data_IF_646863754760
#
_entry.id   IF_646863754760
#
_cell.length_a   1.000
_cell.length_b   1.000
_cell.length_c   1.000
_cell.angle_alpha   90.00
_cell.angle_beta   90.00
_cell.angle_gamma   90.00
#
_symmetry.space_group_name_H-M   'P 1'
#
loop_
_entity.id
_entity.type
_entity.pdbx_description
1 polymer ?
#
# COMPACT_ATOMS: atom_id res chain seq x y z
N UNK A 1 10.91 28.29 -14.07
CA UNK A 1 10.73 27.44 -15.14
C UNK A 1 9.39 28.22 -15.55
N UNK A 2 9.96 28.41 -16.94
CA UNK A 2 8.54 28.95 -17.69
C UNK A 2 7.42 27.92 -17.86
N UNK A 3 6.30 28.54 -17.76
CA UNK A 3 5.35 27.15 -17.63
C UNK A 3 4.68 26.82 -18.74
N UNK A 4 5.10 26.92 -19.94
CA UNK A 4 5.27 27.06 -21.53
C UNK A 4 6.41 25.83 -21.76
N UNK A 5 7.33 25.36 -21.09
CA UNK A 5 8.27 24.64 -21.22
C UNK A 5 8.05 23.21 -20.44
N UNK A 6 7.04 23.62 -19.23
CA UNK A 6 6.86 22.68 -18.37
C UNK A 6 5.97 21.41 -18.85
N UNK A 7 5.08 22.34 -19.97
CA UNK A 7 4.02 21.25 -20.09
C UNK A 7 4.70 20.50 -21.43
N UNK A 8 5.76 21.21 -22.35
CA UNK A 8 6.21 20.15 -23.49
C UNK A 8 7.28 19.07 -22.59
N UNK A 9 7.51 19.07 -21.46
CA UNK A 9 8.17 18.08 -20.68
C UNK A 9 7.63 16.96 -20.31
N UNK A 10 6.12 17.61 -19.78
CA UNK A 10 4.86 16.86 -19.12
C UNK A 10 3.74 15.94 -20.07
N UNK A 11 4.16 16.62 -20.96
CA UNK A 11 2.69 16.12 -22.66
C UNK A 11 1.41 16.99 -22.33
N UNK A 12 0.71 17.24 -22.92
CA UNK A 12 -0.52 17.87 -22.71
C UNK A 12 -1.23 17.21 -21.73
N UNK A 13 -1.42 15.62 -22.47
CA UNK A 13 -2.42 14.81 -21.34
C UNK A 13 -1.87 14.67 -20.26
N UNK A 14 -0.74 14.78 -19.65
CA UNK A 14 -0.68 14.36 -18.02
C UNK A 14 -0.64 16.01 -17.86
N UNK A 15 -0.36 17.04 -17.99
CA UNK A 15 -0.93 18.46 -17.66
C UNK A 15 -2.03 18.95 -17.57
N UNK A 16 -2.65 18.55 -18.18
CA UNK A 16 -4.49 19.16 -18.74
C UNK A 16 -5.01 19.00 -17.12
N UNK A 17 -5.29 17.92 -16.41
CA UNK A 17 -6.03 18.39 -14.90
C UNK A 17 -5.41 19.16 -14.30
N UNK A 18 -3.97 19.77 -13.91
CA UNK A 18 -3.58 20.58 -13.47
C UNK A 18 -3.88 22.08 -14.02
N UNK A 19 -3.78 22.29 -15.45
CA UNK A 19 -4.58 23.46 -16.15
C UNK A 19 -5.83 23.23 -15.89
N UNK A 20 -6.68 22.56 -16.06
CA UNK A 20 -8.10 22.75 -15.62
C UNK A 20 -8.26 22.88 -13.76
N UNK A 21 -7.71 22.59 -13.19
CA UNK A 21 -8.20 23.17 -11.40
C UNK A 21 -7.56 24.65 -11.54
N UNK A 22 -6.36 24.92 -12.40
CA UNK A 22 -6.12 26.65 -12.48
C UNK A 22 -6.91 27.62 -12.99
N UNK A 23 -7.86 26.93 -13.86
CA UNK A 23 -8.72 28.04 -14.88
C UNK A 23 -7.89 28.40 -15.90
N UNK A 24 -7.20 27.43 -16.33
CA UNK A 24 -6.62 28.22 -17.75
C UNK A 24 -5.35 28.66 -17.42
N UNK A 25 -4.46 28.90 -15.75
CA UNK A 25 -3.65 29.65 -15.23
C UNK A 25 -2.21 28.69 -15.80
N UNK A 26 -1.55 28.90 -16.59
CA UNK A 26 -0.44 28.01 -16.39
C UNK A 26 0.92 27.96 -15.67
N UNK A 27 0.94 29.53 -14.77
CA UNK A 27 1.74 29.26 -13.39
C UNK A 27 1.42 28.79 -12.10
N UNK A 28 0.11 29.30 -12.72
CA UNK A 28 -0.45 28.44 -11.19
C UNK A 28 -0.52 26.80 -11.51
N UNK A 29 -0.83 26.36 -12.57
CA UNK A 29 -0.91 24.81 -12.55
C UNK A 29 0.09 24.40 -12.62
N UNK A 30 1.50 24.72 -12.96
CA UNK A 30 2.93 24.35 -12.79
C UNK A 30 2.98 24.55 -11.25
N UNK A 31 2.30 25.67 -10.10
CA UNK A 31 2.21 25.57 -8.69
C UNK A 31 1.77 24.26 -8.05
N UNK A 32 0.28 23.77 -8.55
CA UNK A 32 -0.45 22.73 -8.69
C UNK A 32 0.19 21.68 -8.52
N UNK A 33 1.17 21.38 -9.93
CA UNK A 33 1.57 19.79 -10.32
C UNK A 33 2.78 20.13 -9.12
N UNK A 34 3.57 21.01 -9.08
CA UNK A 34 5.00 20.98 -7.94
C UNK A 34 4.03 20.50 -6.06
N UNK A 35 3.39 20.90 -5.69
CA UNK A 35 2.51 20.71 -5.26
C UNK A 35 2.03 19.32 -5.04
N UNK A 36 1.37 18.85 -6.16
CA UNK A 36 0.87 17.27 -6.56
C UNK A 36 2.45 16.47 -6.28
N UNK A 37 3.55 16.86 -6.88
CA UNK A 37 4.49 15.72 -6.52
C UNK A 37 4.79 15.36 -5.19
N UNK A 38 4.68 16.87 -4.44
CA UNK A 38 4.91 16.45 -3.56
C UNK A 38 4.47 16.12 -2.05
N UNK A 39 2.44 15.52 -2.71
CA UNK A 39 1.88 15.03 -1.97
C UNK A 39 1.56 13.79 -2.27
N UNK A 40 1.93 13.80 -3.88
CA UNK A 40 2.39 12.40 -3.92
C UNK A 40 3.35 10.96 -3.09
N UNK A 41 4.45 11.96 -2.64
CA UNK A 41 5.30 11.42 -2.04
C UNK A 41 5.31 10.78 -0.75
N UNK A 42 4.95 12.20 -0.23
CA UNK A 42 4.36 11.65 1.08
C UNK A 42 3.26 10.40 1.24
N UNK A 43 2.29 10.73 0.39
CA UNK A 43 1.41 9.39 0.18
C UNK A 43 2.21 8.24 0.31
N UNK A 44 3.17 8.36 -0.93
CA UNK A 44 3.45 6.29 -1.11
C UNK A 44 4.73 6.52 0.29
N UNK A 45 5.54 7.38 1.04
CA UNK A 45 5.74 7.06 2.28
C UNK A 45 5.00 6.56 3.47
N UNK A 46 3.69 7.22 3.13
CA UNK A 46 2.30 6.49 4.59
C UNK A 46 2.23 5.67 3.95
N UNK A 47 2.07 5.12 2.77
CA UNK A 47 1.57 3.82 2.28
C UNK A 47 3.06 2.79 2.53
N UNK A 48 3.91 2.92 2.56
CA UNK A 48 5.33 1.94 2.69
C UNK A 48 5.17 1.74 4.08
N UNK A 49 5.14 2.49 5.10
CA UNK A 49 5.31 2.37 6.73
C UNK A 49 3.68 1.33 6.83
N UNK A 50 2.62 1.87 6.46
CA UNK A 50 1.55 1.14 6.47
C UNK A 50 1.68 -0.72 5.44
N UNK A 51 2.17 -0.41 4.60
CA UNK A 51 2.40 -2.06 4.11
C UNK A 51 3.39 -3.02 4.60
N UNK A 52 4.56 -2.39 5.50
CA UNK A 52 5.42 -2.88 6.33
C UNK A 52 4.92 -3.52 7.29
N UNK A 53 4.03 -2.87 8.11
CA UNK A 53 3.45 -2.64 9.50
C UNK A 53 2.70 -4.12 8.96
N UNK A 54 1.37 -3.89 8.02
CA UNK A 54 0.26 -5.11 7.94
C UNK A 54 0.85 -6.39 7.23
N UNK A 55 2.27 -6.28 6.14
CA UNK A 55 2.68 -7.61 6.04
C UNK A 55 3.54 -7.65 7.23
N UNK A 56 3.93 -7.33 8.12
CA UNK A 56 4.78 -8.25 9.12
C UNK A 56 3.74 -8.71 10.24
N UNK A 57 2.38 -7.90 10.33
CA UNK A 57 1.36 -8.13 11.48
C UNK A 57 0.74 -9.98 11.07
N UNK A 58 0.79 -9.62 9.54
CA UNK A 58 0.12 -11.21 9.08
C UNK A 58 1.31 -12.50 9.08
N UNK A 59 2.55 -11.73 8.61
CA UNK A 59 3.44 -13.15 8.77
C UNK A 59 3.96 -13.82 10.19
N UNK A 60 3.32 -12.36 11.24
CA UNK A 60 3.68 -12.99 12.16
C UNK A 60 2.79 -14.41 12.98
N UNK A 61 1.43 -14.15 12.72
CA UNK A 61 0.34 -14.95 12.91
C UNK A 61 0.08 -16.04 11.86
N UNK A 62 1.14 -15.96 10.63
CA UNK A 62 0.73 -17.65 9.65
C UNK A 62 1.66 -18.23 9.90
N UNK A 63 2.70 -17.31 10.27
CA UNK A 63 4.30 -17.97 10.41
C UNK A 63 4.72 -18.78 11.74
N UNK A 64 3.53 -18.50 12.65
CA UNK A 64 3.74 -18.67 14.14
C UNK A 64 4.32 -20.36 14.31
N UNK A 65 5.17 -20.69 14.76
CA UNK A 65 5.56 -21.67 14.98
C UNK A 65 6.87 -22.45 13.98
N UNK A 66 6.45 -21.49 12.81
CA UNK A 66 7.47 -21.91 11.63
C UNK A 66 8.93 -21.53 11.37
N UNK A 67 9.83 -22.27 10.67
CA UNK A 67 11.22 -21.50 10.34
C UNK A 67 11.11 -20.60 9.33
N UNK A 68 12.57 -20.03 9.39
CA UNK A 68 12.62 -18.98 8.43
C UNK A 68 13.01 -19.75 6.77
N UNK A 69 13.29 -21.11 7.05
CA UNK A 69 14.12 -22.06 5.88
C UNK A 69 13.47 -23.42 6.41
N UNK A 70 13.61 -24.72 5.47
CA UNK A 70 13.30 -23.99 3.68
C UNK A 70 11.70 -23.56 3.48
N UNK A 71 11.56 -22.88 2.54
CA UNK A 71 10.78 -21.84 2.37
C UNK A 71 9.54 -23.01 2.34
N UNK A 72 9.53 -24.12 1.59
CA UNK A 72 8.84 -25.30 1.81
C UNK A 72 7.72 -25.61 3.11
N UNK A 73 8.61 -25.46 3.96
CA UNK A 73 7.60 -26.10 5.53
C UNK A 73 7.44 -24.31 6.03
N UNK A 74 6.65 -23.45 5.23
CA UNK A 74 6.29 -22.20 5.42
C UNK A 74 5.08 -22.24 5.04
N UNK A 75 4.28 -21.11 5.71
CA UNK A 75 2.56 -20.84 5.28
C UNK A 75 2.71 -20.22 3.86
N UNK A 76 3.79 -20.10 3.32
CA UNK A 76 4.14 -19.26 1.96
C UNK A 76 3.73 -20.28 0.34
N UNK A 77 4.28 -21.81 0.97
CA UNK A 77 4.27 -22.32 0.11
C UNK A 77 3.10 -23.80 0.42
N UNK A 78 2.16 -23.69 1.69
CA UNK A 78 1.10 -23.82 2.07
C UNK A 78 -0.35 -23.79 1.17
N UNK A 79 -0.61 -24.87 0.38
CA UNK A 79 -1.91 -24.70 -0.20
C UNK A 79 -3.47 -24.80 0.75
N UNK A 80 -3.53 -25.38 2.14
CA UNK A 80 -4.04 -25.16 2.91
C UNK A 80 -4.05 -23.80 3.51
N UNK A 81 -3.35 -22.98 3.55
CA UNK A 81 -2.88 -21.11 3.66
C UNK A 81 -3.21 -19.92 2.62
N UNK A 82 -2.93 -20.59 1.28
CA UNK A 82 -2.68 -19.83 0.49
C UNK A 82 -3.64 -20.66 -1.01
N UNK A 83 -4.37 -19.61 -0.90
CA UNK A 83 -4.74 -19.49 -2.70
C UNK A 83 -3.88 -20.18 -3.79
N UNK A 84 -4.10 -20.75 -4.71
CA UNK A 84 -3.04 -20.87 -5.98
C UNK A 84 -2.53 -19.55 -6.65
N UNK A 85 -3.29 -18.52 -6.55
CA UNK A 85 -3.00 -17.45 -7.39
C UNK A 85 -2.48 -16.94 -6.25
N UNK A 86 -2.02 -16.55 -4.84
CA UNK A 86 -1.22 -16.38 -3.89
C UNK A 86 0.20 -16.88 -3.94
N UNK A 87 -0.05 -18.17 -4.12
CA UNK A 87 1.26 -19.52 -4.46
C UNK A 87 2.13 -19.11 -5.46
N UNK A 88 1.21 -18.62 -6.49
CA UNK A 88 1.67 -18.00 -7.87
C UNK A 88 2.52 -16.96 -7.81
N UNK A 89 2.16 -15.99 -7.17
CA UNK A 89 2.63 -14.74 -6.64
C UNK A 89 3.89 -14.43 -5.97
N UNK A 90 3.86 -15.79 -4.90
CA UNK A 90 5.39 -16.07 -4.14
C UNK A 90 6.32 -16.93 -4.68
N UNK A 91 5.90 -17.69 -5.43
CA UNK A 91 6.59 -18.22 -6.71
C UNK A 91 7.32 -16.78 -7.14
N UNK A 92 6.75 -16.00 -7.94
CA UNK A 92 7.37 -15.06 -8.52
C UNK A 92 8.15 -13.94 -8.17
N UNK A 93 7.53 -14.25 -6.84
CA UNK A 93 8.66 -13.37 -5.59
C UNK A 93 9.78 -13.52 -5.68
N UNK A 94 9.87 -15.35 -5.13
CA UNK A 94 11.14 -15.95 -5.17
C UNK A 94 12.32 -15.90 -6.41
N UNK A 95 11.56 -15.76 -7.83
CA UNK A 95 12.45 -15.66 -8.75
C UNK A 95 12.52 -14.23 -9.51
N UNK A 96 12.43 -13.44 -8.55
CA UNK A 96 12.93 -11.94 -8.11
C UNK A 96 14.26 -11.77 -7.03
N UNK A 97 14.58 -12.65 -6.42
CA UNK A 97 15.47 -12.88 -5.45
C UNK A 97 16.85 -12.64 -6.35
N UNK A 98 17.94 -12.17 -6.08
CA UNK A 98 19.60 -12.24 -6.99
C UNK A 98 19.66 -13.80 -6.50
N UNK A 99 20.27 -14.35 -7.93
CA UNK A 99 20.95 -15.38 -7.35
C UNK A 99 21.96 -15.09 -6.28
N UNK A 100 22.00 -16.42 -5.34
CA UNK A 100 22.89 -17.22 -4.91
C UNK A 100 22.24 -16.35 -2.95
N UNK A 101 21.20 -15.79 -3.32
CA UNK A 101 20.54 -15.00 -2.32
C UNK A 101 19.66 -16.29 -1.30
N UNK A 102 20.46 -16.48 -0.24
CA UNK A 102 19.66 -17.45 0.55
C UNK A 102 18.06 -17.55 0.49
N UNK A 103 17.13 -18.23 0.37
CA UNK A 103 15.48 -17.91 -0.10
C UNK A 103 14.83 -18.28 1.35
N UNK A 104 14.49 -16.81 2.31
CA UNK A 104 14.33 -16.85 3.91
C UNK A 104 12.61 -16.54 3.63
N UNK A 105 11.79 -17.16 4.15
CA UNK A 105 10.02 -16.23 4.33
C UNK A 105 10.31 -14.61 4.71
N UNK A 106 10.96 -14.47 5.81
CA UNK A 106 11.12 -12.80 5.43
C UNK A 106 11.44 -12.00 4.31
N UNK A 107 12.56 -12.74 3.53
CA UNK A 107 12.68 -12.36 2.06
C UNK A 107 11.88 -12.30 1.10
N UNK A 108 11.21 -13.68 1.26
CA UNK A 108 9.79 -13.39 0.51
C UNK A 108 8.96 -12.68 1.00
N UNK A 109 8.46 -12.13 2.11
CA UNK A 109 7.41 -11.75 2.58
C UNK A 109 7.90 -10.08 2.02
N UNK A 110 8.57 -9.70 2.22
CA UNK A 110 9.63 -8.54 1.54
C UNK A 110 9.20 -8.36 0.28
N UNK A 111 9.59 -9.22 -0.33
CA UNK A 111 9.66 -9.72 -1.95
C UNK A 111 8.00 -9.47 -2.98
N UNK A 112 7.00 -9.87 -2.32
CA UNK A 112 5.49 -10.28 -2.59
C UNK A 112 5.26 -8.74 -2.50
N UNK A 113 3.98 -8.54 -3.78
CA UNK A 113 3.34 -7.14 -3.57
C UNK A 113 2.43 -6.61 -2.81
N UNK A 114 2.05 -5.90 -2.63
CA UNK A 114 1.28 -5.00 -2.02
C UNK A 114 -0.08 -5.66 -2.33
N UNK A 115 -0.50 -6.10 -3.72
CA UNK A 115 -1.73 -7.24 -4.17
C UNK A 115 -1.39 -8.16 -3.83
N UNK A 116 -0.60 -9.17 -3.35
CA UNK A 116 -0.84 -10.08 -2.53
C UNK A 116 -1.48 -10.04 -0.92
N UNK A 117 -0.78 -8.67 -0.81
CA UNK A 117 -1.72 -8.24 0.98
C UNK A 117 -3.11 -7.92 0.76
N UNK A 118 -3.26 -7.37 0.00
CA UNK A 118 -5.14 -6.90 -0.32
C UNK A 118 -5.64 -7.66 -0.68
N UNK A 119 -4.91 -9.04 -1.57
CA UNK A 119 -5.45 -10.32 -1.74
C UNK A 119 -6.19 -11.39 -0.70
N UNK A 120 -5.38 -11.09 0.58
CA UNK A 120 -5.78 -11.89 1.28
C UNK A 120 -7.26 -11.73 1.98
N UNK A 121 -7.90 -10.99 1.51
CA UNK A 121 -9.04 -10.31 2.12
C UNK A 121 -10.14 -10.88 1.47
N UNK A 122 -9.85 -11.69 0.44
CA UNK A 122 -10.83 -12.43 -0.74
C UNK A 122 -11.84 -13.92 0.47
N UNK A 123 -12.92 -13.68 -0.52
CA UNK A 123 -13.62 -15.07 0.39
C UNK A 123 -13.18 -16.14 0.39
N UNK A 124 -11.86 -16.74 -0.71
CA UNK A 124 -11.77 -17.69 -0.31
C UNK A 124 -10.65 -17.99 0.93
N UNK A 125 -10.33 -16.54 1.60
CA UNK A 125 -9.34 -16.89 2.65
C UNK A 125 -10.47 -16.67 4.16
N UNK A 126 -11.85 -17.13 4.15
CA UNK A 126 -12.63 -16.74 5.08
C UNK A 126 -12.46 -17.27 6.46
N UNK A 127 -11.71 -18.88 6.06
CA UNK A 127 -11.46 -20.08 7.34
C UNK A 127 -10.34 -19.70 7.69
N UNK A 128 -9.13 -19.44 6.55
CA UNK A 128 -8.16 -18.95 7.16
C UNK A 128 -8.16 -17.45 8.19
N UNK A 129 -8.87 -16.78 7.69
CA UNK A 129 -9.12 -15.52 8.96
C UNK A 129 -9.92 -15.63 10.04
N UNK A 130 -11.13 -16.90 10.26
CA UNK A 130 -11.54 -17.32 11.37
C UNK A 130 -10.18 -17.27 12.12
N UNK A 131 -9.28 -18.29 12.01
CA UNK A 131 -8.25 -19.23 12.45
C UNK A 131 -7.42 -18.42 12.91
N UNK A 132 -6.51 -17.95 11.61
CA UNK A 132 -5.42 -17.07 12.07
C UNK A 132 -5.39 -15.86 11.48
N UNK A 133 -5.68 -15.10 10.67
CA UNK A 133 -5.71 -14.17 10.42
C UNK A 133 -5.73 -12.68 10.97
N UNK A 134 -7.06 -12.92 11.55
CA UNK A 134 -8.14 -12.09 12.59
C UNK A 134 -6.72 -11.64 13.66
N UNK A 135 -6.39 -12.42 13.91
CA UNK A 135 -5.06 -11.84 15.08
C UNK A 135 -3.98 -11.47 14.96
N UNK A 136 -4.08 -10.70 13.46
CA UNK A 136 -3.12 -9.70 13.34
C UNK A 136 -3.54 -8.69 13.44
N UNK A 137 -5.27 -8.51 14.29
CA UNK A 137 -5.69 -7.08 14.37
C UNK A 137 -6.27 -7.37 15.99
N UNK A 138 -5.87 -7.81 16.98
CA UNK A 138 -6.43 -7.92 18.06
C UNK A 138 -6.79 -6.82 18.59
N UNK A 139 -6.50 -5.13 18.30
CA UNK A 139 -7.48 -4.34 19.01
C UNK A 139 -8.82 -3.82 17.80
N UNK A 140 -8.90 -4.84 16.91
CA UNK A 140 -10.21 -4.60 16.48
C UNK A 140 -11.32 -5.97 16.00
N UNK A 141 -12.71 -5.57 16.82
CA UNK A 141 -13.71 -6.37 16.27
C UNK A 141 -14.64 -6.35 14.74
N UNK A 142 -13.17 -6.79 13.85
CA UNK A 142 -13.63 -6.84 12.77
C UNK A 142 -13.84 -7.77 11.92
N UNK A 143 -14.51 -8.44 11.14
CA UNK A 143 -14.64 -9.20 10.02
C UNK A 143 -13.49 -9.29 8.40
N UNK A 144 -13.46 -10.56 7.78
CA UNK A 144 -12.53 -10.12 7.06
C UNK A 144 -13.38 -9.44 5.42
N UNK A 145 -15.19 -9.34 5.86
CA UNK A 145 -15.06 -8.04 4.85
C UNK A 145 -15.27 -6.80 5.14
N UNK A 146 -14.62 -6.46 6.08
CA UNK A 146 -14.84 -5.01 6.76
C UNK A 146 -13.16 -4.62 6.54
N UNK A 147 -12.66 -5.87 6.22
CA UNK A 147 -10.87 -5.24 5.33
C UNK A 147 -11.14 -5.14 4.23
N UNK A 148 -11.92 -5.84 3.21
CA UNK A 148 -12.38 -6.09 1.77
C UNK A 148 -12.21 -4.86 0.72
N UNK A 149 -12.79 -4.12 1.68
CA UNK A 149 -13.21 -2.71 0.25
C UNK A 149 -12.03 -1.75 0.79
N UNK A 150 -11.18 -1.97 1.98
CA UNK A 150 -10.32 -1.05 2.35
C UNK A 150 -9.29 -0.97 1.92
N UNK A 151 -8.70 -2.57 1.65
CA UNK A 151 -7.72 -3.04 1.72
C UNK A 151 -7.36 -2.69 -0.14
N UNK A 152 -8.76 -2.97 -0.83
CA UNK A 152 -8.78 -3.29 -2.20
C UNK A 152 -8.60 -1.49 -2.77
N UNK A 153 -9.36 -0.37 -2.04
CA UNK A 153 -9.32 0.86 -2.21
C UNK A 153 -7.39 1.52 -2.15
N UNK A 154 -7.10 1.02 -1.41
CA UNK A 154 -5.80 1.24 -0.93
C UNK A 154 -4.91 0.87 -1.99
N UNK A 155 -4.91 -0.40 -2.30
CA UNK A 155 -3.91 -1.33 -3.23
C UNK A 155 -4.29 -0.03 -4.57
N UNK A 156 -5.65 0.38 -4.94
CA UNK A 156 -5.91 0.84 -6.22
C UNK A 156 -5.03 2.23 -6.02
N UNK A 157 -5.24 3.44 -5.16
CA UNK A 157 -4.57 4.16 -4.42
C UNK A 157 -3.04 4.11 -4.54
N UNK A 158 -2.58 3.20 -3.95
CA UNK A 158 -1.00 2.71 -4.09
C UNK A 158 -0.64 2.41 -5.74
N UNK A 159 -1.56 2.31 -6.07
CA UNK A 159 -1.18 1.72 -8.08
C UNK A 159 -1.22 2.95 -8.45
N UNK A 160 -1.88 3.49 -8.46
CA UNK A 160 -1.93 5.33 -8.94
C UNK A 160 -0.95 5.71 -8.73
N UNK A 161 -0.21 6.07 -7.86
CA UNK A 161 0.84 6.64 -7.25
C UNK A 161 1.77 5.63 -7.38
N UNK A 162 2.21 5.00 -7.42
CA UNK A 162 3.51 3.97 -8.17
C UNK A 162 3.44 4.28 -9.43
N UNK A 163 2.54 4.56 -10.65
CA UNK A 163 2.31 4.61 -12.19
C UNK A 163 1.93 6.35 -12.10
N UNK A 164 2.39 7.36 -10.95
CA UNK A 164 2.47 9.11 -11.35
C UNK A 164 1.17 9.23 -11.54
N UNK A 165 -0.02 9.05 -11.69
CA UNK A 165 -1.47 9.32 -11.85
C UNK A 165 -1.89 10.32 -11.09
N UNK A 166 -2.62 11.27 -11.53
CA UNK A 166 -3.02 12.69 -11.05
C UNK A 166 -4.45 11.90 -9.57
N UNK A 167 -3.77 12.85 -8.87
CA UNK A 167 -4.78 12.74 -7.31
C UNK A 167 -5.29 13.83 -6.85
N UNK A 168 -5.59 14.82 -7.84
CA UNK A 168 -6.68 16.22 -7.51
C UNK A 168 -7.84 15.16 -7.14
N UNK A 169 -8.60 14.45 -7.99
CA UNK A 169 -9.88 13.82 -7.66
C UNK A 169 -10.14 12.84 -6.88
N UNK A 170 -9.22 12.53 -6.07
CA UNK A 170 -8.94 11.67 -5.04
C UNK A 170 -9.18 11.97 -3.91
N UNK A 171 -9.71 10.91 -3.00
CA UNK A 171 -10.13 11.20 -1.46
C UNK A 171 -8.93 10.79 -0.80
N UNK A 172 -7.56 11.63 -0.61
CA UNK A 172 -6.20 11.35 -0.09
C UNK A 172 -6.26 11.05 1.42
N UNK A 173 -6.86 12.18 1.76
CA UNK A 173 -7.17 12.45 3.37
C UNK A 173 -7.93 10.63 3.78
N UNK A 174 -9.19 10.21 3.25
CA UNK A 174 -9.78 9.26 3.71
C UNK A 174 -9.11 8.16 3.42
N UNK A 175 -7.93 7.87 2.79
CA UNK A 175 -7.19 7.04 2.53
C UNK A 175 -6.10 6.93 3.21
N UNK A 176 -5.97 8.04 3.35
CA UNK A 176 -4.76 8.30 5.33
C UNK A 176 -5.02 7.88 6.55
N UNK A 177 -6.52 8.27 6.68
CA UNK A 177 -7.38 7.59 7.72
C UNK A 177 -8.09 5.98 7.58
N UNK A 178 -8.27 6.03 6.61
CA UNK A 178 -8.24 4.42 6.47
C UNK A 178 -6.96 3.18 6.51
N UNK A 179 -5.53 3.90 6.08
CA UNK A 179 -4.69 3.30 7.02
C UNK A 179 -4.30 3.48 8.42
N UNK A 180 -4.52 4.58 8.96
CA UNK A 180 -4.27 4.40 10.49
C UNK A 180 -5.37 3.96 11.04
N UNK A 181 -6.65 3.34 10.48
CA UNK A 181 -7.69 3.27 11.69
C UNK A 181 -7.16 1.70 12.01
N UNK A 182 -6.80 0.97 10.22
CA UNK A 182 -6.22 -0.52 10.01
C UNK A 182 -4.83 -0.64 10.77
N UNK A 183 -3.87 0.29 10.98
CA UNK A 183 -2.89 0.24 12.17
C UNK A 183 -3.54 0.24 13.35
N UNK A 184 -4.21 0.92 13.72
CA UNK A 184 -4.76 0.91 14.93
C UNK A 184 -5.50 -0.17 15.83
N UNK A 185 -6.14 -1.25 14.52
CA UNK A 185 -6.43 -2.91 15.15
C UNK A 185 -5.50 -3.72 15.62
N UNK A 186 -3.79 -3.35 14.52
CA UNK A 186 -3.10 -3.74 14.66
C UNK A 186 -2.33 -3.61 16.21
N UNK A 187 -2.00 -2.13 16.02
CA UNK A 187 -1.09 -1.74 17.35
C UNK A 187 -1.77 -0.24 17.49
N UNK A 188 -1.82 0.27 18.37
CA UNK A 188 -2.45 1.63 18.65
C UNK A 188 -1.08 3.01 18.96
N UNK A 189 0.27 2.28 19.24
CA UNK A 189 1.08 2.64 18.91
C UNK A 189 1.91 3.16 17.77
N UNK A 190 1.27 2.04 17.30
CA UNK A 190 1.80 1.91 15.42
C UNK A 190 0.99 2.83 14.59
N UNK A 191 -0.12 2.93 14.71
CA UNK A 191 -1.07 3.97 14.32
C UNK A 191 -0.91 5.39 14.75
N UNK A 192 0.03 5.47 16.01
CA UNK A 192 0.57 6.98 16.56
C UNK A 192 1.65 7.37 15.91
N UNK A 193 2.49 6.38 15.46
CA UNK A 193 3.60 6.57 14.56
C UNK A 193 3.19 6.58 13.42
N UNK A 194 2.73 6.10 12.68
CA UNK A 194 2.26 5.99 11.02
C UNK A 194 1.51 7.41 10.55
N UNK A 195 0.82 7.98 11.78
CA UNK A 195 0.31 9.50 11.94
C UNK A 195 1.51 10.44 11.98
N UNK A 196 2.20 10.41 12.92
CA UNK A 196 3.21 11.06 13.04
C UNK A 196 4.30 11.38 12.25
N UNK A 197 4.23 10.02 11.16
CA UNK A 197 5.57 10.58 10.12
C UNK A 197 4.67 10.51 8.42
N UNK A 198 3.25 11.02 8.50
CA UNK A 198 2.59 11.25 7.58
C UNK A 198 2.43 13.14 7.52
N UNK A 199 3.24 13.72 5.85
CA UNK A 199 3.07 15.26 5.62
C UNK A 199 1.66 15.44 5.36
N UNK A 200 0.98 14.08 4.96
CA UNK A 200 0.02 14.05 4.19
C UNK A 200 -0.88 15.57 4.22
N UNK A 201 -1.58 15.48 5.45
CA UNK A 201 -2.37 16.68 6.32
C UNK A 201 -1.76 18.33 6.26
N UNK A 202 -0.53 18.26 6.14
CA UNK A 202 0.02 19.68 6.06
C UNK A 202 -0.03 19.78 5.02
N UNK A 203 0.29 19.20 3.45
CA UNK A 203 0.52 19.51 1.90
C UNK A 203 -1.41 19.25 1.92
N UNK A 204 -1.82 18.35 2.23
CA UNK A 204 -3.33 19.09 1.82
C UNK A 204 -4.06 20.44 2.59
N UNK A 205 -3.52 20.75 3.42
CA UNK A 205 -3.93 22.15 3.89
C UNK A 205 -3.02 23.22 2.97
N UNK A 206 -1.84 23.03 2.74
CA UNK A 206 -0.85 24.26 1.86
C UNK A 206 -1.50 23.88 0.55
N UNK A 207 -2.34 24.05 -0.06
CA UNK A 207 -3.01 23.63 -1.64
C UNK A 207 -2.77 24.77 -2.36
N UNK A 208 -2.24 25.05 -3.30
CA UNK A 208 -1.75 26.35 -3.90
C UNK A 208 -3.30 27.01 -4.55
#
# INVERSE_FOLDING_TARGET
>A
VNALQATAWLSDARFAPFLAEAQGDHEHAVAIYDWHARLSAACFATIQGFEVLVRNAIDIQLGRGQPQTPLRDTWLLDFNTLQPNGVKQVIVAVERLEKGTEITRGRVVAGVSFGFWAGLWSKGYEEVWRQRLRLAFPNGAITRKDMTEPMRSLQSFRNRIAHHDCLLAQPVQRRIDQMVLIAQWIDPDAATWLGAQSDVLSLLASKP
#
